data_IF_223002840839
#
_entry.id   IF_223002840839
#
_cell.length_a   1.000
_cell.length_b   1.000
_cell.length_c   1.000
_cell.angle_alpha   90.00
_cell.angle_beta   90.00
_cell.angle_gamma   90.00
#
_symmetry.space_group_name_H-M   'P 1'
#
loop_
_entity.id
_entity.type
_entity.pdbx_description
1 polymer ?
#
# COMPACT_ATOMS: atom_id res chain seq x y z
N UNK A 1 1.93 4.54 4.61
CA UNK A 1 1.54 4.07 2.83
C UNK A 1 1.33 5.60 2.30
N UNK A 2 0.76 5.45 0.97
CA UNK A 2 0.51 6.86 0.02
C UNK A 2 1.25 6.38 -0.77
N UNK A 3 0.42 7.05 -2.24
CA UNK A 3 0.92 6.77 -3.77
C UNK A 3 2.77 7.74 -3.85
N UNK A 4 3.31 6.92 -5.03
CA UNK A 4 4.99 6.89 -4.91
C UNK A 4 5.47 5.90 -4.45
N UNK A 5 5.04 4.92 -3.47
CA UNK A 5 5.73 3.53 -2.89
C UNK A 5 5.79 2.71 -3.89
N UNK A 6 5.04 2.43 -5.13
CA UNK A 6 5.52 1.65 -5.68
C UNK A 6 6.03 2.14 -6.83
N UNK A 7 7.29 0.85 -7.04
CA UNK A 7 8.38 0.81 -8.13
C UNK A 7 9.60 1.60 -7.72
N UNK A 8 9.65 2.00 -6.44
CA UNK A 8 10.84 2.19 -5.75
C UNK A 8 11.17 1.31 -4.93
N UNK A 9 12.72 1.18 -4.69
CA UNK A 9 14.03 0.29 -4.18
C UNK A 9 14.02 1.01 -2.65
N UNK A 10 13.79 0.21 -1.35
CA UNK A 10 13.81 0.85 -0.28
C UNK A 10 14.95 0.33 0.25
N UNK A 11 16.00 0.94 1.30
CA UNK A 11 16.91 0.21 2.41
C UNK A 11 15.73 -0.38 3.33
N UNK A 12 16.32 -0.82 4.32
CA UNK A 12 15.90 -1.74 5.72
C UNK A 12 15.13 -0.35 6.60
N UNK A 13 15.14 0.87 6.52
CA UNK A 13 14.48 1.75 7.38
C UNK A 13 14.05 2.70 6.18
N UNK A 14 13.45 2.00 5.09
CA UNK A 14 12.66 2.96 3.72
C UNK A 14 13.22 3.86 3.59
N UNK A 15 14.21 4.17 3.62
CA UNK A 15 15.01 5.43 2.40
C UNK A 15 14.96 5.07 1.06
N UNK A 16 14.27 5.92 -0.07
CA UNK A 16 14.68 5.43 -1.27
C UNK A 16 15.94 5.57 -2.07
N UNK A 17 16.67 4.12 -2.31
CA UNK A 17 18.04 4.36 -2.39
C UNK A 17 18.06 5.12 -4.02
N UNK A 18 16.90 5.01 -4.93
CA UNK A 18 17.42 6.10 -5.89
C UNK A 18 18.00 7.71 -5.69
N UNK A 19 16.62 8.17 -5.30
CA UNK A 19 17.04 9.94 -4.47
C UNK A 19 17.94 9.48 -3.78
N UNK A 20 18.77 8.86 -3.25
CA UNK A 20 19.65 8.93 -2.40
C UNK A 20 20.76 8.95 -2.98
N UNK A 21 20.82 7.79 -4.22
CA UNK A 21 21.93 7.95 -5.61
C UNK A 21 22.06 9.17 -6.22
N UNK A 22 20.90 9.87 -6.50
CA UNK A 22 20.76 11.00 -6.93
C UNK A 22 21.60 12.41 -6.63
N UNK A 23 20.75 12.46 -5.11
CA UNK A 23 21.39 13.82 -4.07
C UNK A 23 22.80 13.28 -3.70
N UNK A 24 23.48 11.96 -3.22
CA UNK A 24 24.07 11.66 -2.21
C UNK A 24 25.41 11.30 -3.09
N UNK A 25 25.59 10.41 -4.19
CA UNK A 25 26.25 9.70 -5.25
C UNK A 25 26.02 8.18 -4.53
N UNK A 26 26.89 6.67 -5.19
CA UNK A 26 26.50 5.47 -4.90
C UNK A 26 26.54 4.95 -3.79
N UNK A 27 27.12 5.95 -2.52
CA UNK A 27 27.46 5.06 -1.17
C UNK A 27 26.35 5.60 -0.11
N UNK A 28 25.77 4.76 0.78
CA UNK A 28 24.95 4.97 1.58
C UNK A 28 25.79 5.72 3.05
N UNK A 29 25.58 6.87 2.93
CA UNK A 29 25.82 7.82 4.15
C UNK A 29 25.36 7.26 5.19
N UNK A 30 26.00 7.71 6.38
CA UNK A 30 25.14 7.30 7.73
C UNK A 30 24.65 9.20 8.27
N UNK A 31 23.34 9.04 8.52
CA UNK A 31 22.28 9.78 9.11
C UNK A 31 21.76 10.86 8.09
N UNK A 32 21.82 10.18 7.05
CA UNK A 32 20.88 10.96 5.95
C UNK A 32 19.36 10.27 6.20
N UNK A 33 18.26 11.39 6.26
CA UNK A 33 17.09 11.23 6.56
C UNK A 33 16.34 11.70 5.35
N UNK A 34 15.89 10.84 4.62
CA UNK A 34 14.94 11.31 3.24
C UNK A 34 13.59 10.39 3.13
N UNK A 35 12.68 11.04 3.08
CA UNK A 35 11.58 11.01 3.58
C UNK A 35 11.15 9.47 2.43
N UNK A 36 10.44 8.39 2.48
CA UNK A 36 10.32 7.42 1.91
C UNK A 36 9.21 7.75 0.35
N UNK A 37 8.61 8.83 1.03
CA UNK A 37 7.55 9.55 -0.58
C UNK A 37 7.96 10.84 -0.59
N UNK A 38 8.13 10.88 -1.96
CA UNK A 38 7.90 12.52 -2.44
C UNK A 38 6.87 13.55 -1.86
N UNK A 39 7.51 14.38 -1.25
CA UNK A 39 6.23 15.21 -0.70
C UNK A 39 5.71 16.12 -1.75
N UNK A 40 6.52 16.44 -2.09
CA UNK A 40 6.51 17.25 -3.65
C UNK A 40 6.27 17.09 -5.08
N UNK A 41 5.85 15.57 -5.11
CA UNK A 41 4.93 14.88 -6.19
C UNK A 41 3.70 15.43 -5.97
N UNK A 42 2.74 15.72 -6.97
CA UNK A 42 0.90 16.17 -6.98
C UNK A 42 0.58 14.57 -7.60
N UNK A 43 -0.78 14.60 -7.15
CA UNK A 43 -1.48 13.33 -7.08
C UNK A 43 -2.74 13.56 -7.73
N UNK A 44 -3.31 13.68 -9.04
CA UNK A 44 -4.89 13.36 -9.03
C UNK A 44 -5.87 12.38 -8.67
N UNK A 45 -6.19 13.17 -7.35
CA UNK A 45 -7.06 12.48 -6.37
C UNK A 45 -8.46 12.48 -6.56
N UNK A 46 -9.28 11.41 -6.89
CA UNK A 46 -10.63 11.19 -7.37
C UNK A 46 -11.64 10.60 -5.79
N UNK A 47 -12.36 11.58 -5.29
CA UNK A 47 -13.46 10.88 -3.68
C UNK A 47 -13.92 10.07 -4.37
N UNK A 48 -14.44 9.04 -4.01
CA UNK A 48 -15.43 8.26 -4.26
C UNK A 48 -16.59 8.06 -3.06
N UNK A 49 -16.14 8.73 -1.46
CA UNK A 49 -16.84 8.56 0.00
C UNK A 49 -17.25 10.17 -0.59
N UNK A 50 -18.11 10.35 0.18
CA UNK A 50 -19.47 11.55 0.22
C UNK A 50 -19.21 12.25 1.48
N UNK A 51 -19.52 13.45 1.60
CA UNK A 51 -19.88 14.18 2.64
C UNK A 51 -21.05 13.76 3.15
N UNK A 52 -21.38 13.37 4.90
CA UNK A 52 -22.10 12.93 6.02
C UNK A 52 -21.67 11.19 5.57
N UNK A 53 -21.25 10.37 5.21
CA UNK A 53 -20.93 9.38 5.04
C UNK A 53 -20.28 8.96 6.60
N UNK A 54 -20.85 8.02 6.66
CA UNK A 54 -19.71 7.65 8.64
C UNK A 54 -18.84 6.33 7.90
N UNK A 55 -17.77 6.74 8.54
CA UNK A 55 -16.79 5.76 7.85
C UNK A 55 -15.62 5.56 9.25
N UNK A 56 -14.90 4.57 9.01
CA UNK A 56 -13.95 4.08 10.04
C UNK A 56 -12.79 3.56 9.46
N UNK A 57 -11.77 3.37 10.28
CA UNK A 57 -10.21 3.10 9.93
C UNK A 57 -10.11 1.85 8.51
N UNK A 58 -9.66 2.24 7.70
CA UNK A 58 -9.50 1.26 6.99
C UNK A 58 -10.70 1.70 5.58
N UNK A 59 -12.08 1.95 5.75
CA UNK A 59 -12.51 2.24 4.82
C UNK A 59 -12.09 3.22 4.13
N UNK A 60 -12.53 2.92 2.51
CA UNK A 60 -11.54 3.78 1.20
C UNK A 60 -12.65 5.15 0.97
N UNK A 61 -11.99 5.99 0.92
CA UNK A 61 -11.87 7.66 0.61
C UNK A 61 -12.36 7.77 -0.48
N UNK A 62 -11.10 7.11 -1.46
CA UNK A 62 -11.13 7.30 -3.20
C UNK A 62 -9.91 6.81 -3.28
N UNK A 63 -9.46 7.13 -4.48
CA UNK A 63 -8.30 6.86 -5.06
C UNK A 63 -7.28 7.72 -6.02
N UNK A 64 -6.49 7.38 -6.09
CA UNK A 64 -5.50 7.97 -7.51
C UNK A 64 -5.22 6.74 -8.34
N UNK A 65 -4.71 7.51 -9.52
CA UNK A 65 -4.08 6.82 -10.55
C UNK A 65 -2.70 6.58 -10.85
N UNK A 66 -2.07 5.49 -9.61
CA UNK A 66 -0.21 5.44 -9.54
C UNK A 66 -0.02 5.30 -10.34
N UNK A 67 -0.56 4.49 -11.41
CA UNK A 67 0.41 4.05 -12.36
C UNK A 67 -1.05 3.58 -13.92
N UNK A 68 -0.68 3.65 -14.72
CA UNK A 68 -1.62 3.14 -15.51
C UNK A 68 -2.33 1.73 -15.60
N UNK A 69 -1.89 1.21 -14.81
CA UNK A 69 -2.65 -0.31 -14.01
C UNK A 69 -2.36 -0.20 -12.70
N UNK A 70 -2.03 0.83 -11.96
CA UNK A 70 -2.29 0.86 -10.53
C UNK A 70 -3.16 1.46 -9.85
N UNK A 71 -4.44 1.12 -9.56
CA UNK A 71 -5.39 2.71 -8.61
C UNK A 71 -4.71 2.55 -7.41
N UNK A 72 -4.00 3.59 -6.47
CA UNK A 72 -3.95 3.36 -5.42
C UNK A 72 -4.83 3.68 -4.67
N UNK A 73 -5.90 3.14 -3.96
CA UNK A 73 -6.74 3.29 -2.58
C UNK A 73 -6.53 3.90 -1.79
N UNK A 74 -6.94 5.03 -1.27
CA UNK A 74 -6.84 6.03 -0.29
C UNK A 74 -7.85 5.65 0.82
N UNK A 75 -7.29 5.28 2.42
CA UNK A 75 -8.01 5.13 3.68
C UNK A 75 -8.47 5.91 4.71
N UNK A 76 -9.31 5.53 5.08
CA UNK A 76 -8.88 5.93 6.46
C UNK A 76 -8.40 5.87 7.34
N UNK A 77 -7.53 6.76 7.77
CA UNK A 77 -6.21 6.05 8.68
C UNK A 77 -6.74 5.12 10.40
N UNK A 78 -6.10 4.55 9.98
CA UNK A 78 -6.19 3.88 11.40
C UNK A 78 -6.69 3.92 13.01
N UNK A 79 -7.81 3.63 13.83
CA UNK A 79 -8.54 4.11 14.92
C UNK A 79 -9.07 5.13 14.81
N UNK A 80 -9.48 5.78 13.53
CA UNK A 80 -10.08 7.01 13.22
C UNK A 80 -11.69 6.42 13.14
N UNK A 81 -12.18 6.82 13.58
CA UNK A 81 -13.96 6.29 12.93
C UNK A 81 -14.86 8.23 13.32
N UNK A 82 -16.06 8.21 12.75
CA UNK A 82 -16.67 9.72 12.57
C UNK A 82 -17.38 9.90 11.11
N UNK A 83 -17.62 10.94 11.25
CA UNK A 83 -18.23 11.21 9.52
C UNK A 83 -17.67 12.16 9.15
N UNK A 84 -18.11 12.11 7.89
CA UNK A 84 -16.80 12.69 6.98
C UNK A 84 -17.67 14.20 6.95
N UNK A 85 -16.83 15.20 6.81
CA UNK A 85 -17.54 16.64 6.72
C UNK A 85 -17.08 17.43 5.89
N UNK A 86 -15.74 17.16 5.07
CA UNK A 86 -15.14 17.68 3.54
C UNK A 86 -14.36 16.26 3.18
N UNK A 87 -14.78 16.40 2.06
CA UNK A 87 -13.73 15.49 0.83
C UNK A 87 -13.86 16.02 -0.37
N UNK A 88 -12.88 16.06 -1.01
CA UNK A 88 -12.56 16.78 -2.56
C UNK A 88 -11.66 16.82 -2.96
N UNK A 89 -11.99 16.32 -4.41
CA UNK A 89 -11.65 15.92 -5.55
C UNK A 89 -10.30 16.84 -5.88
N UNK A 90 -9.46 16.66 -6.62
CA UNK A 90 -8.27 17.81 -6.85
C UNK A 90 -7.05 17.00 -7.03
N UNK A 91 -5.75 17.97 -7.47
CA UNK A 91 -4.77 17.77 -7.38
C UNK A 91 -3.86 18.15 -5.71
N UNK A 92 -3.30 17.19 -5.38
CA UNK A 92 -2.70 17.19 -3.96
C UNK A 92 -1.38 16.86 -4.02
N UNK A 93 -0.66 17.20 -2.89
CA UNK A 93 0.81 16.18 -2.86
C UNK A 93 0.10 15.37 -1.24
N UNK A 94 1.07 14.63 -0.88
CA UNK A 94 0.60 13.51 -0.16
C UNK A 94 0.73 14.31 0.94
N UNK A 95 0.68 15.28 1.53
CA UNK A 95 1.27 16.38 2.76
C UNK A 95 -0.32 16.90 2.73
N UNK A 96 -0.87 17.40 1.70
CA UNK A 96 -2.12 17.72 1.46
C UNK A 96 -3.63 17.79 2.20
N UNK A 97 -4.33 18.80 2.76
CA UNK A 97 -5.43 17.97 3.29
C UNK A 97 -6.81 18.06 2.25
N UNK A 98 -6.73 16.69 1.91
CA UNK A 98 -7.84 16.32 1.16
C UNK A 98 -9.33 16.30 1.70
N UNK A 99 -9.86 15.90 3.45
CA UNK A 99 -10.75 16.22 3.68
C UNK A 99 -10.73 16.34 5.09
N UNK A 100 -11.77 15.94 5.67
CA UNK A 100 -11.80 16.29 7.46
C UNK A 100 -12.69 15.34 7.85
N UNK A 101 -12.52 14.24 8.53
CA UNK A 101 -13.57 13.80 9.51
C UNK A 101 -13.59 14.20 11.02
N UNK A 102 -15.02 14.42 11.49
CA UNK A 102 -15.55 14.27 12.93
C UNK A 102 -15.62 13.52 13.40
N UNK A 103 -14.42 13.09 14.40
CA UNK A 103 -15.00 11.99 15.33
C UNK A 103 -15.82 11.70 16.29
N UNK A 104 -15.81 10.63 16.70
CA UNK A 104 -17.25 10.30 17.41
C UNK A 104 -17.43 10.68 18.76
N UNK A 105 -15.94 11.46 18.97
CA UNK A 105 -15.41 11.96 20.08
C UNK A 105 -15.63 13.89 20.03
N UNK A 106 -15.82 14.31 18.82
CA UNK A 106 -16.11 15.68 18.29
C UNK A 106 -14.59 16.25 17.58
N UNK A 107 -13.57 15.42 17.96
CA UNK A 107 -12.78 16.06 17.07
C UNK A 107 -12.67 16.00 15.92
N UNK A 108 -11.98 17.02 15.22
CA UNK A 108 -11.94 17.24 14.01
C UNK A 108 -10.56 16.69 13.04
N UNK A 109 -10.72 15.46 12.25
CA UNK A 109 -9.42 15.10 11.66
C UNK A 109 -8.89 15.13 10.53
N UNK A 110 -7.86 15.91 9.81
CA UNK A 110 -7.06 16.13 8.67
C UNK A 110 -7.19 15.03 7.70
N UNK A 111 -7.51 14.45 6.64
CA UNK A 111 -7.08 13.58 6.09
C UNK A 111 -6.04 14.33 4.69
N UNK A 112 -5.29 13.32 4.48
CA UNK A 112 -3.93 13.44 3.47
C UNK A 112 -3.86 11.94 2.66
N UNK A 113 -3.10 12.09 1.72
CA UNK A 113 -3.26 11.26 0.94
C UNK A 113 -2.36 9.82 1.43
N UNK A 114 -1.15 10.56 2.25
CA UNK A 114 -0.71 9.88 2.87
C UNK A 114 -0.40 9.26 4.43
N UNK A 115 -0.87 7.85 5.32
CA UNK A 115 -0.96 7.82 6.63
C UNK A 115 0.45 7.04 7.08
N UNK A 116 0.56 7.15 7.98
CA UNK A 116 1.53 6.29 9.25
C UNK A 116 0.53 4.99 9.32
N UNK A 117 0.74 4.07 9.09
CA UNK A 117 0.19 2.51 9.34
C UNK A 117 1.13 1.31 10.36
N UNK A 118 0.59 1.04 11.60
CA UNK A 118 1.42 0.68 12.55
C UNK A 118 1.99 -0.61 11.81
N UNK A 119 3.11 -0.63 11.70
CA UNK A 119 3.79 -2.38 11.29
C UNK A 119 3.29 -3.70 11.17
N UNK A 120 2.94 -3.78 12.60
CA UNK A 120 2.33 -5.16 13.20
C UNK A 120 0.60 -5.04 13.16
N UNK A 121 0.26 -4.00 12.73
CA UNK A 121 -1.39 -4.23 12.60
C UNK A 121 -1.85 -4.50 11.25
N UNK A 122 -2.52 -5.55 11.14
CA UNK A 122 -3.22 -5.62 9.92
C UNK A 122 -4.21 -4.86 9.65
N UNK A 123 -4.36 -4.21 8.16
CA UNK A 123 -5.41 -4.12 7.39
C UNK A 123 -6.51 -4.38 8.24
N UNK A 124 -7.58 -3.76 8.44
CA UNK A 124 -8.95 -3.84 8.66
C UNK A 124 -9.55 -5.04 7.15
N UNK A 125 -10.11 -5.55 6.93
CA UNK A 125 -11.71 -6.21 6.13
C UNK A 125 -12.66 -6.58 6.09
N UNK A 126 -13.35 -6.23 5.39
CA UNK A 126 -14.86 -6.58 5.71
C UNK A 126 -15.25 -7.99 5.47
N UNK A 127 -14.56 -8.70 4.81
CA UNK A 127 -15.26 -9.84 4.67
C UNK A 127 -13.56 -10.53 4.12
N UNK A 128 -13.51 -12.34 4.52
CA UNK A 128 -12.56 -13.33 3.79
C UNK A 128 -13.63 -14.05 2.82
N UNK A 129 -12.99 -13.69 1.38
CA UNK A 129 -13.45 -14.12 0.14
C UNK A 129 -12.80 -15.66 0.69
N UNK A 130 -13.72 -16.98 0.27
CA UNK A 130 -13.67 -18.07 -0.56
C UNK A 130 -12.28 -18.40 -1.40
N UNK A 131 -11.16 -19.05 -1.17
CA UNK A 131 -10.36 -19.52 -2.50
C UNK A 131 -11.11 -19.75 -3.84
N UNK A 132 -11.34 -19.17 -4.32
CA UNK A 132 -12.03 -19.38 -5.80
C UNK A 132 -11.22 -19.44 -6.74
N UNK A 133 -11.06 -18.53 -6.97
CA UNK A 133 -9.47 -18.01 -8.09
C UNK A 133 -8.28 -18.70 -8.05
N UNK A 134 -7.45 -19.54 -9.40
CA UNK A 134 -6.25 -20.44 -8.55
C UNK A 134 -5.14 -18.94 -9.39
N UNK A 135 -4.24 -19.03 -8.13
CA UNK A 135 -3.14 -17.93 -8.99
C UNK A 135 -2.47 -18.86 -10.09
N UNK A 136 -2.45 -18.16 -11.06
CA UNK A 136 -1.23 -19.31 -12.44
C UNK A 136 0.07 -18.69 -11.51
N UNK A 137 1.13 -19.83 -11.72
CA UNK A 137 2.53 -19.75 -11.30
C UNK A 137 3.34 -20.01 -12.36
N UNK A 138 2.68 -20.33 -13.34
CA UNK A 138 4.01 -20.89 -14.29
C UNK A 138 4.29 -22.49 -14.06
N UNK A 139 4.67 -23.03 -12.79
CA UNK A 139 4.84 -24.09 -12.58
C UNK A 139 3.57 -25.20 -12.55
N UNK A 140 3.96 -26.21 -13.49
CA UNK A 140 2.79 -27.07 -13.67
C UNK A 140 2.18 -27.61 -12.62
N UNK A 141 3.71 -28.62 -11.79
CA UNK A 141 3.77 -29.20 -10.74
C UNK A 141 2.08 -28.39 -9.67
N UNK A 142 2.75 -27.12 -9.16
CA UNK A 142 2.25 -26.35 -8.37
C UNK A 142 0.83 -25.76 -8.86
N UNK A 143 0.74 -25.55 -9.94
CA UNK A 143 -0.50 -25.27 -10.31
C UNK A 143 -1.54 -26.43 -10.39
N UNK A 144 -1.25 -27.92 -10.90
CA UNK A 144 -1.95 -29.06 -11.13
C UNK A 144 -2.18 -29.41 -10.08
N UNK A 145 -1.18 -29.64 -9.11
CA UNK A 145 -1.43 -30.57 -7.61
C UNK A 145 -1.64 -29.99 -6.52
N UNK A 146 -0.76 -28.61 -6.22
CA UNK A 146 -0.88 -27.34 -5.05
C UNK A 146 -1.62 -26.08 -5.65
N UNK A 147 -2.50 -25.85 -5.95
CA UNK A 147 -3.01 -24.98 -6.41
C UNK A 147 -2.67 -23.29 -5.06
N UNK A 148 -2.71 -22.74 -5.44
CA UNK A 148 -2.40 -21.42 -4.35
C UNK A 148 -3.69 -20.53 -4.99
N UNK A 149 -4.57 -20.07 -4.31
CA UNK A 149 -5.42 -18.84 -4.49
C UNK A 149 -5.19 -17.74 -4.40
N UNK A 150 -4.99 -16.66 -5.52
CA UNK A 150 -5.38 -15.25 -5.43
C UNK A 150 -5.42 -15.13 -3.94
N UNK A 151 -4.85 -14.10 -3.64
CA UNK A 151 -4.85 -13.34 -1.94
C UNK A 151 -4.36 -14.19 -1.09
N UNK A 152 -3.92 -15.66 -1.64
CA UNK A 152 -3.73 -16.73 -0.30
C UNK A 152 -2.24 -16.49 0.04
N UNK A 153 -2.35 -17.64 1.23
CA UNK A 153 -0.77 -17.59 1.45
C UNK A 153 -0.02 -18.90 1.62
N UNK A 154 1.22 -19.22 0.93
CA UNK A 154 2.08 -20.21 0.58
C UNK A 154 3.42 -20.68 1.53
N UNK A 155 3.26 -21.62 1.99
CA UNK A 155 4.68 -21.95 2.72
C UNK A 155 5.41 -22.49 1.73
N UNK A 156 7.20 -22.68 1.40
CA UNK A 156 7.93 -22.94 1.17
C UNK A 156 8.77 -23.67 1.70
N UNK A 157 8.38 -25.25 2.34
CA UNK A 157 9.21 -25.26 3.74
C UNK A 157 10.64 -25.91 2.89
N UNK A 158 11.67 -26.34 3.68
CA UNK A 158 12.77 -27.57 3.55
C UNK A 158 14.08 -26.83 4.00
N UNK A 159 15.06 -27.85 4.00
CA UNK A 159 16.26 -27.67 4.63
C UNK A 159 17.16 -27.09 3.74
N UNK A 160 18.45 -26.08 4.19
CA UNK A 160 19.63 -25.82 3.63
C UNK A 160 19.76 -26.54 2.22
N UNK A 161 19.82 -25.29 0.79
CA UNK A 161 19.63 -26.46 -0.49
C UNK A 161 18.78 -26.79 -1.58
N UNK A 162 17.58 -27.19 -0.49
CA UNK A 162 16.31 -27.52 -1.22
C UNK A 162 16.04 -26.83 -1.99
N UNK A 163 16.43 -25.48 -2.84
CA UNK A 163 15.96 -24.92 -3.75
C UNK A 163 14.70 -23.99 -3.40
N UNK A 164 14.47 -23.74 -2.25
CA UNK A 164 13.56 -22.41 -1.77
C UNK A 164 13.49 -21.59 -2.53
N UNK A 165 14.60 -21.25 -2.20
CA UNK A 165 14.56 -19.47 -3.05
C UNK A 165 14.40 -19.73 -5.00
N UNK A 166 14.85 -20.51 -5.06
CA UNK A 166 14.80 -20.78 -6.86
C UNK A 166 13.44 -20.56 -6.87
N UNK A 167 12.12 -21.45 -6.40
CA UNK A 167 10.78 -21.56 -6.54
C UNK A 167 10.02 -20.00 -6.31
N UNK A 168 10.33 -19.49 -4.86
CA UNK A 168 10.33 -18.26 -4.87
C UNK A 168 10.69 -17.17 -5.80
N UNK A 169 11.76 -17.72 -6.40
CA UNK A 169 12.14 -16.49 -7.50
C UNK A 169 11.46 -16.86 -8.86
N UNK A 170 11.04 -18.25 -9.18
CA UNK A 170 10.06 -18.74 -10.24
C UNK A 170 8.87 -17.84 -10.18
N UNK A 171 8.10 -18.16 -8.57
CA UNK A 171 6.75 -17.81 -8.71
C UNK A 171 6.80 -15.96 -8.50
N UNK A 172 8.39 -15.50 -8.33
CA UNK A 172 7.74 -13.67 -8.07
C UNK A 172 7.58 -13.24 -9.74
N UNK A 173 8.49 -14.00 -10.75
CA UNK A 173 9.24 -13.96 -11.91
C UNK A 173 7.85 -14.26 -13.34
N UNK A 174 7.26 -14.99 -12.37
CA UNK A 174 5.74 -16.10 -14.08
C UNK A 174 4.74 -16.16 -13.26
N UNK A 175 4.29 -16.05 -11.89
CA UNK A 175 2.41 -15.47 -11.53
C UNK A 175 2.10 -14.27 -12.33
N UNK A 176 0.62 -14.47 -12.08
CA UNK A 176 -0.24 -13.74 -12.73
C UNK A 176 -0.27 -12.43 -11.71
#
# INVERSE_FOLDING_TARGET
LGPGLIENIYDGIQRPLETMQEKYGPNIIRGIDEPAIDRAARWDFRATAHKGDRVRGGDFLGYVDETEVIKHWIMVPPKVSGELVELLSGSYTVTDTIGKIKTDKGDIVDLTLMQKWPVRVARPYAEKLPPREPMITGQRVIDALFPIAKGGTACVPGPFGSGKTVVQHQLAKFSD
#
